data_IF_450450204371
#
_entry.id   IF_450450204371
#
_cell.length_a   1.000
_cell.length_b   1.000
_cell.length_c   1.000
_cell.angle_alpha   90.00
_cell.angle_beta   90.00
_cell.angle_gamma   90.00
#
_symmetry.space_group_name_H-M   'P 1'
#
loop_
_entity.id
_entity.type
_entity.pdbx_description
1 polymer ?
#
# COMPACT_ATOMS: atom_id res chain seq x y z
N UNK A 1 -19.39 1.25 16.37
CA UNK A 1 -18.20 1.05 15.78
C UNK A 1 -18.44 1.61 14.42
N UNK A 2 -17.48 2.19 13.67
CA UNK A 2 -17.78 2.60 12.46
C UNK A 2 -16.96 1.41 11.37
N UNK A 3 -17.60 0.85 10.28
CA UNK A 3 -17.56 0.34 9.02
C UNK A 3 -16.67 0.52 8.10
N UNK A 4 -15.93 0.32 7.61
CA UNK A 4 -15.63 0.67 6.10
C UNK A 4 -15.36 -0.34 5.33
N UNK A 5 -16.40 -0.14 4.22
CA UNK A 5 -16.19 -1.37 3.35
C UNK A 5 -15.09 -0.61 1.98
N UNK A 6 -13.98 -1.81 2.01
CA UNK A 6 -12.80 -1.45 1.55
C UNK A 6 -12.40 -1.62 0.06
N UNK A 7 -12.61 -0.99 -1.06
CA UNK A 7 -12.16 -1.73 -2.20
C UNK A 7 -11.36 -0.62 -2.75
N UNK A 8 -10.05 -1.27 -2.84
CA UNK A 8 -8.79 -0.35 -3.38
C UNK A 8 -7.69 -1.36 -3.73
N UNK A 9 -6.94 -1.20 -5.12
CA UNK A 9 -5.91 -1.96 -5.49
C UNK A 9 -4.48 -1.34 -5.02
N UNK A 10 -4.42 -0.34 -4.48
CA UNK A 10 -3.44 0.70 -4.38
C UNK A 10 -3.57 2.39 -4.85
N UNK A 11 -2.11 2.55 -5.19
CA UNK A 11 -2.41 3.54 -5.51
C UNK A 11 -0.94 5.08 -4.74
N UNK A 12 -0.79 5.98 -4.68
CA UNK A 12 0.09 6.59 -4.60
C UNK A 12 0.52 7.31 -3.06
N UNK A 13 1.57 6.75 -2.55
CA UNK A 13 2.40 6.31 -1.58
C UNK A 13 1.74 7.29 -0.15
N UNK A 14 1.79 8.53 -0.25
CA UNK A 14 1.73 9.50 0.48
C UNK A 14 0.29 9.71 0.83
N UNK A 15 -0.82 9.40 0.13
CA UNK A 15 -2.26 9.71 -0.32
C UNK A 15 -2.48 8.53 0.69
N UNK A 16 -2.24 8.03 0.39
CA UNK A 16 -2.30 5.86 0.98
C UNK A 16 -2.15 5.95 2.13
N UNK A 17 -1.07 6.82 3.02
CA UNK A 17 -0.63 7.06 4.20
C UNK A 17 -1.08 7.91 4.69
N UNK A 18 -1.72 9.44 4.09
CA UNK A 18 -2.50 9.70 4.66
C UNK A 18 -3.78 9.35 5.25
N UNK A 19 -4.69 8.59 4.11
CA UNK A 19 -5.40 7.94 4.33
C UNK A 19 -5.93 7.01 5.78
N UNK A 20 -4.54 5.94 5.94
CA UNK A 20 -4.35 4.81 7.04
C UNK A 20 -4.20 5.85 8.63
N UNK A 21 -3.90 6.83 7.78
CA UNK A 21 -3.57 7.83 9.51
C UNK A 21 -4.97 8.44 9.80
N UNK A 22 -5.60 8.50 8.87
CA UNK A 22 -7.02 9.04 9.46
C UNK A 22 -8.11 7.66 9.87
N UNK A 23 -8.26 6.65 9.60
CA UNK A 23 -8.22 5.27 9.98
C UNK A 23 -7.42 5.00 11.57
N UNK A 24 -6.52 5.40 11.88
CA UNK A 24 -5.60 5.14 12.89
C UNK A 24 -6.17 6.42 13.76
N UNK A 25 -6.47 7.63 13.31
CA UNK A 25 -7.20 8.74 14.50
C UNK A 25 -8.60 8.36 14.82
N UNK A 26 -9.56 7.98 14.07
CA UNK A 26 -10.71 7.30 14.35
C UNK A 26 -10.77 6.23 15.82
N UNK A 27 -10.03 5.42 15.38
CA UNK A 27 -9.21 4.33 16.78
C UNK A 27 -8.86 5.84 17.36
N UNK A 28 -7.83 6.01 17.77
CA UNK A 28 -7.16 6.82 18.48
C UNK A 28 -8.45 7.93 19.75
N UNK A 29 -9.31 7.62 18.63
CA UNK A 29 -10.67 8.81 18.90
C UNK A 29 -11.25 7.60 20.13
N UNK A 30 -11.21 6.56 20.37
CA UNK A 30 -11.81 5.54 21.05
C UNK A 30 -12.93 4.76 20.19
N UNK A 31 -13.00 4.55 18.73
CA UNK A 31 -14.19 3.98 17.91
C UNK A 31 -13.59 2.86 17.48
N UNK A 32 -13.90 1.57 17.48
CA UNK A 32 -13.77 0.23 17.06
C UNK A 32 -13.87 0.47 15.27
N UNK A 33 -13.20 0.34 14.69
CA UNK A 33 -13.05 0.34 13.21
C UNK A 33 -12.78 -0.78 12.84
N UNK A 34 -13.82 -1.21 11.91
CA UNK A 34 -13.61 -2.64 11.31
C UNK A 34 -13.86 -2.13 9.89
N UNK A 35 -12.53 -2.83 8.88
CA UNK A 35 -12.96 -2.93 7.65
C UNK A 35 -12.77 -3.94 7.04
N UNK A 36 -14.10 -4.02 6.12
CA UNK A 36 -14.09 -5.43 5.45
C UNK A 36 -13.97 -5.41 3.89
N UNK A 37 -13.37 -6.37 3.59
CA UNK A 37 -12.43 -6.27 1.98
C UNK A 37 -13.52 -7.38 1.20
N UNK A 38 -14.40 -6.75 0.53
CA UNK A 38 -15.45 -7.72 -0.21
C UNK A 38 -14.79 -8.61 -1.60
N UNK A 39 -13.67 -7.64 -2.10
CA UNK A 39 -12.64 -7.83 -3.53
C UNK A 39 -11.90 -7.73 -3.66
N UNK A 40 -11.05 -5.91 -3.36
CA UNK A 40 -9.30 -6.16 -2.84
C UNK A 40 -9.20 -5.10 -2.08
N UNK A 41 -7.95 -5.27 -1.39
CA UNK A 41 -7.62 -3.99 -0.39
C UNK A 41 -6.27 -4.76 -0.79
N UNK A 42 -5.26 -4.14 -1.94
CA UNK A 42 -3.53 -4.37 -1.90
C UNK A 42 -2.92 -2.73 -2.27
N UNK A 43 -1.75 -3.32 -2.07
CA UNK A 43 -0.76 -2.20 -1.56
C UNK A 43 -1.13 -1.31 -0.64
N UNK A 44 -1.59 -0.18 -1.56
CA UNK A 44 -1.78 1.19 -0.43
C UNK A 44 -3.85 0.65 0.34
N UNK A 45 -4.16 0.06 -0.50
CA UNK A 45 -5.36 -0.13 0.23
C UNK A 45 -5.20 -1.18 1.46
N UNK A 46 -4.43 -2.47 1.54
CA UNK A 46 -4.07 -2.70 2.28
C UNK A 46 -3.15 -2.04 3.70
N UNK A 47 -2.46 -0.99 3.34
CA UNK A 47 -1.79 0.14 4.34
C UNK A 47 -3.17 1.04 5.26
N UNK A 48 -4.16 1.23 4.53
CA UNK A 48 -5.29 1.44 5.46
C UNK A 48 -5.53 0.27 5.79
N UNK A 49 -5.62 -0.88 5.35
CA UNK A 49 -6.95 -1.90 6.07
C UNK A 49 -5.86 -2.14 7.32
N UNK A 50 -4.92 -2.46 6.89
CA UNK A 50 -3.55 -2.50 8.56
C UNK A 50 -4.18 -1.39 9.78
N UNK A 51 -4.34 -0.45 9.83
CA UNK A 51 -4.57 0.47 10.47
C UNK A 51 -5.86 -0.01 11.71
N UNK A 52 -7.08 -0.42 10.77
CA UNK A 52 -8.33 -1.28 11.40
C UNK A 52 -7.69 -1.32 12.98
N UNK A 53 -9.06 -1.91 13.40
CA UNK A 53 -9.22 -2.33 15.07
C UNK A 53 -9.27 -4.16 14.71
N UNK A 54 -9.98 -4.17 13.33
CA UNK A 54 -10.23 -5.61 12.63
C UNK A 54 -10.48 -5.55 11.31
N UNK A 55 -10.03 -6.61 10.24
CA UNK A 55 -10.36 -6.84 9.13
C UNK A 55 -10.80 -7.91 8.98
N UNK A 56 -12.16 -7.43 7.95
CA UNK A 56 -12.80 -8.90 7.20
C UNK A 56 -12.27 -8.78 6.06
N UNK A 57 -12.33 -10.10 5.65
CA UNK A 57 -12.20 -10.51 4.11
C UNK A 57 -13.38 -11.64 3.76
N UNK A 58 -14.19 -11.65 2.23
CA UNK A 58 -14.38 -12.77 1.43
C UNK A 58 -13.44 -13.66 1.00
N UNK A 59 -13.72 -14.83 1.57
CA UNK A 59 -12.42 -16.20 0.74
C UNK A 59 -11.66 -15.52 -0.47
N UNK A 60 -12.57 -15.05 -1.40
CA UNK A 60 -11.59 -15.03 -2.90
C UNK A 60 -11.29 -13.15 -3.01
N UNK A 61 -11.38 -12.64 -1.91
CA UNK A 61 -10.55 -11.50 -1.72
C UNK A 61 -9.20 -11.41 -1.87
N UNK A 62 -8.92 -10.09 -2.45
CA UNK A 62 -7.27 -9.76 -2.89
C UNK A 62 -6.69 -9.01 -1.62
N UNK A 63 -5.42 -9.33 -1.34
CA UNK A 63 -5.37 -8.07 -0.05
C UNK A 63 -3.89 -8.57 0.25
N UNK A 64 -3.06 -7.66 0.94
CA UNK A 64 -2.02 -7.85 0.65
C UNK A 64 -1.11 -6.86 -0.55
N UNK A 65 0.19 -6.95 -1.40
CA UNK A 65 0.91 -6.33 -2.25
C UNK A 65 1.19 -5.42 -1.72
N UNK A 66 2.22 -5.89 0.08
CA UNK A 66 2.75 -4.99 0.53
C UNK A 66 4.50 -5.19 -0.69
N UNK A 67 4.25 -3.89 -0.66
CA UNK A 67 5.77 -3.32 -1.54
C UNK A 67 5.35 -2.14 -2.11
N UNK A 68 6.74 -1.66 -2.62
CA UNK A 68 6.63 -0.13 -3.20
C UNK A 68 7.67 -0.24 -4.43
N UNK A 69 6.85 0.25 -5.79
CA UNK A 69 7.40 0.28 -6.99
C UNK A 69 7.49 2.00 -7.47
N UNK A 70 8.30 1.97 -8.32
CA UNK A 70 8.18 3.25 -9.33
C UNK A 70 8.55 2.78 -10.65
N UNK A 71 7.63 2.99 -11.55
CA UNK A 71 7.93 3.11 -13.00
C UNK A 71 7.59 4.40 -13.62
N UNK A 72 8.96 3.90 -14.91
CA UNK A 72 8.39 5.06 -15.85
C UNK A 72 9.50 4.68 -17.41
N UNK A 73 8.82 5.23 -18.52
CA UNK A 73 9.66 5.34 -19.48
C UNK A 73 10.88 6.11 -19.60
N UNK A 74 11.61 5.67 -20.05
CA UNK A 74 12.97 6.73 -20.74
C UNK A 74 13.24 7.11 -21.46
N UNK A 75 12.65 7.80 -22.48
CA UNK A 75 13.18 8.36 -23.75
C UNK A 75 14.47 9.18 -24.60
N UNK A 76 15.42 9.06 -23.64
CA UNK A 76 16.46 10.19 -23.44
C UNK A 76 17.58 9.44 -24.71
N UNK A 77 17.77 8.07 -24.83
CA UNK A 77 18.48 7.55 -26.14
C UNK A 77 18.02 8.02 -27.57
N UNK A 78 16.23 7.54 -27.01
CA UNK A 78 15.47 7.92 -28.25
C UNK A 78 15.77 9.39 -28.93
N UNK A 79 15.15 10.38 -28.09
CA UNK A 79 15.76 11.92 -28.21
C UNK A 79 17.08 11.85 -29.00
N UNK A 80 17.99 11.56 -28.33
CA UNK A 80 19.15 11.66 -28.92
C UNK A 80 19.26 11.64 -29.98
N UNK A 81 19.06 10.65 -30.40
CA UNK A 81 19.22 9.50 -32.02
C UNK A 81 18.51 11.12 -33.19
N UNK A 82 17.55 11.59 -32.87
CA UNK A 82 16.47 12.55 -33.56
C UNK A 82 17.45 14.25 -33.30
N UNK A 83 18.45 14.30 -32.32
CA UNK A 83 19.22 15.27 -32.22
C UNK A 83 18.27 16.16 -31.14
N UNK A 84 17.41 15.82 -30.63
CA UNK A 84 16.55 16.43 -29.12
C UNK A 84 17.50 16.72 -27.92
N UNK A 85 17.50 18.06 -27.61
CA UNK A 85 18.57 17.82 -26.02
C UNK A 85 17.52 17.52 -24.98
N UNK A 86 17.67 17.63 -24.32
CA UNK A 86 16.66 17.29 -22.51
C UNK A 86 17.66 18.42 -22.22
N UNK A 87 17.40 19.50 -21.64
CA UNK A 87 17.42 20.32 -20.82
C UNK A 87 17.47 19.97 -19.30
N UNK A 88 17.59 20.05 -18.66
CA UNK A 88 17.73 19.64 -16.78
C UNK A 88 18.33 20.64 -15.95
N UNK A 89 17.39 21.75 -14.85
CA UNK A 89 18.28 22.41 -14.53
C UNK A 89 17.66 22.02 -13.14
N UNK A 90 19.04 22.08 -12.33
CA UNK A 90 18.12 21.58 -11.06
C UNK A 90 19.11 22.23 -10.03
N UNK A 91 18.65 22.26 -8.60
CA UNK A 91 18.87 22.82 -7.69
C UNK A 91 19.07 22.11 -6.41
N UNK A 92 20.12 22.06 -5.51
CA UNK A 92 20.54 20.47 -4.97
C UNK A 92 21.09 19.94 -5.15
N UNK A 93 22.26 19.32 -4.68
CA UNK A 93 23.17 18.12 -5.45
C UNK A 93 22.12 16.98 -5.52
N UNK A 94 21.68 16.37 -4.48
CA UNK A 94 20.70 15.24 -4.38
C UNK A 94 19.77 15.26 -5.39
N UNK A 95 19.08 16.50 -5.88
CA UNK A 95 18.12 16.68 -6.46
C UNK A 95 18.11 15.99 -8.22
N UNK A 96 18.28 14.60 -8.13
CA UNK A 96 18.00 14.06 -9.69
C UNK A 96 17.59 12.88 -9.68
N UNK A 97 15.95 13.08 -10.03
CA UNK A 97 15.07 12.10 -10.27
C UNK A 97 15.24 11.86 -11.48
N UNK A 98 14.65 10.46 -11.36
CA UNK A 98 14.28 9.44 -12.58
C UNK A 98 13.28 10.46 -13.27
N UNK A 99 13.93 10.71 -14.43
CA UNK A 99 12.58 11.43 -14.94
C UNK A 99 12.29 10.70 -16.68
N UNK A 100 11.25 10.89 -17.58
CA UNK A 100 11.06 10.31 -19.09
C UNK A 100 12.23 11.15 -19.77
N UNK A 101 12.96 11.92 -19.74
CA UNK A 101 13.84 13.37 -20.75
C UNK A 101 15.52 12.79 -20.12
N UNK A 102 15.78 13.12 -18.84
CA UNK A 102 17.00 12.81 -18.49
C UNK A 102 17.73 11.76 -18.58
N UNK A 103 19.28 11.73 -19.15
CA UNK A 103 19.78 10.58 -18.84
C UNK A 103 19.96 9.98 -17.08
N UNK A 104 19.91 8.70 -17.67
CA UNK A 104 19.90 7.66 -15.85
C UNK A 104 21.03 7.10 -15.89
N UNK A 105 21.85 7.57 -14.61
CA UNK A 105 23.00 7.19 -14.28
C UNK A 105 22.60 6.03 -13.50
N UNK A 106 23.85 5.73 -13.44
CA UNK A 106 24.09 4.09 -12.30
C UNK A 106 23.67 5.00 -11.05
N UNK A 107 24.14 5.93 -10.57
CA UNK A 107 23.49 6.89 -9.04
C UNK A 107 22.54 7.11 -8.90
N UNK A 108 21.66 7.32 -10.06
CA UNK A 108 20.35 7.62 -9.90
C UNK A 108 19.52 6.47 -9.95
N UNK A 109 19.56 5.47 -10.26
CA UNK A 109 18.93 3.97 -10.31
C UNK A 109 19.55 3.10 -8.48
N UNK A 110 20.82 3.57 -8.04
CA UNK A 110 20.64 3.52 -6.90
C UNK A 110 20.75 4.05 -5.81
N UNK A 111 20.18 5.49 -5.95
CA UNK A 111 19.42 6.48 -5.00
C UNK A 111 17.98 5.92 -5.01
N UNK A 112 17.20 5.69 -5.83
CA UNK A 112 16.03 5.37 -6.53
C UNK A 112 15.52 4.40 -5.71
N UNK A 113 16.75 2.79 -5.10
CA UNK A 113 16.48 1.74 -5.10
C UNK A 113 16.48 1.81 -3.87
N UNK A 114 17.08 3.12 -2.96
CA UNK A 114 17.39 2.72 -1.37
C UNK A 114 16.06 3.65 -1.01
N UNK A 115 15.69 4.81 -1.74
CA UNK A 115 14.39 5.39 -1.29
C UNK A 115 13.16 4.32 -1.01
N UNK A 116 13.05 3.77 -2.46
CA UNK A 116 12.26 2.04 -2.27
C UNK A 116 12.33 1.09 -1.17
N UNK A 117 13.18 1.20 -0.67
CA UNK A 117 13.61 0.43 0.19
C UNK A 117 13.50 1.18 2.00
N UNK A 118 13.48 2.24 1.77
CA UNK A 118 13.19 2.85 3.07
C UNK A 118 11.97 3.51 3.29
N UNK A 119 11.11 3.09 2.00
CA UNK A 119 9.40 3.25 2.12
C UNK A 119 9.17 1.82 2.58
N UNK A 120 9.55 1.02 1.50
CA UNK A 120 9.33 -0.22 1.82
C UNK A 120 8.99 -0.84 3.27
N UNK A 121 10.50 -0.20 4.02
CA UNK A 121 10.66 -1.04 5.42
C UNK A 121 9.33 0.51 6.19
N UNK A 122 9.21 0.92 5.87
CA UNK A 122 8.08 2.46 6.47
C UNK A 122 7.05 1.69 6.31
N UNK A 123 6.54 1.11 5.27
CA UNK A 123 4.98 0.16 5.47
C UNK A 123 5.68 -0.92 5.86
N UNK A 124 6.24 -1.65 6.07
CA UNK A 124 5.96 -2.94 6.68
C UNK A 124 6.37 -2.37 8.41
N UNK A 125 6.79 -1.67 8.56
CA UNK A 125 6.33 -0.79 9.81
C UNK A 125 5.34 -0.47 10.67
N UNK A 126 4.50 0.20 9.50
CA UNK A 126 3.16 0.71 9.54
C UNK A 126 2.13 -0.48 9.98
N UNK A 127 2.16 -1.17 9.11
CA UNK A 127 1.17 -2.34 9.24
C UNK A 127 1.48 -3.07 10.79
N UNK A 128 3.11 -3.46 10.98
CA UNK A 128 3.13 -4.35 12.30
C UNK A 128 2.89 -3.33 13.41
N UNK A 129 2.64 -2.25 13.02
CA UNK A 129 2.34 -1.37 14.55
C UNK A 129 0.95 -2.12 15.18
N UNK A 130 0.17 -2.82 14.24
CA UNK A 130 -1.30 -3.21 14.53
C UNK A 130 -1.46 -4.15 14.55
N UNK A 131 -0.37 -5.04 13.22
CA UNK A 131 -0.60 -6.42 13.36
C UNK A 131 0.72 -7.00 13.92
N UNK A 132 1.42 -7.00 14.97
CA UNK A 132 2.57 -7.04 15.12
C UNK A 132 3.44 -8.69 15.12
N UNK A 133 2.46 -9.47 14.84
CA UNK A 133 2.41 -11.31 14.40
C UNK A 133 2.23 -10.97 12.73
N UNK A 134 2.05 -10.20 11.90
CA UNK A 134 2.18 -10.57 10.40
C UNK A 134 3.37 -10.35 10.04
N UNK A 135 3.02 -11.78 9.16
CA UNK A 135 4.72 -12.84 9.36
C UNK A 135 5.49 -11.90 8.09
N UNK A 136 6.66 -12.00 8.02
CA UNK A 136 7.51 -10.72 7.13
C UNK A 136 7.29 -11.45 5.59
N UNK A 137 7.16 -12.78 5.35
CA UNK A 137 6.93 -13.57 4.37
C UNK A 137 6.04 -13.19 3.33
N UNK A 138 5.45 -12.25 3.96
CA UNK A 138 3.79 -11.35 3.10
C UNK A 138 4.15 -10.01 2.89
N UNK A 139 5.52 -9.75 2.32
CA UNK A 139 5.73 -8.34 2.98
C UNK A 139 6.86 -8.34 1.55
N UNK A 140 6.64 -8.88 0.55
CA UNK A 140 7.24 -9.14 -0.99
C UNK A 140 6.72 -8.74 -2.09
N UNK A 141 5.41 -8.12 -1.76
CA UNK A 141 4.74 -7.74 -3.15
C UNK A 141 3.48 -8.24 -3.61
N UNK A 142 3.73 -9.79 -3.17
CA UNK A 142 2.75 -10.79 -3.89
C UNK A 142 1.23 -10.54 -3.55
N UNK A 143 -0.24 -10.67 -3.63
CA UNK A 143 -1.29 -10.84 -3.20
C UNK A 143 -1.55 -12.04 -2.66
N UNK A 144 -2.54 -11.98 -1.93
CA UNK A 144 -3.05 -13.23 -1.08
C UNK A 144 -4.56 -13.18 -1.26
N UNK A 145 -5.27 -14.50 -1.86
CA UNK A 145 -6.42 -14.41 -1.40
C UNK A 145 -7.17 -14.40 -0.04
N UNK A 146 -8.43 -13.58 0.48
CA UNK A 146 -8.70 -13.72 1.89
C UNK A 146 -8.33 -14.93 2.67
N UNK A 147 -8.82 -16.45 2.13
CA UNK A 147 -8.24 -17.56 3.30
C UNK A 147 -6.74 -17.56 3.37
N UNK A 148 -6.16 -17.48 2.21
CA UNK A 148 -4.50 -17.52 2.60
C UNK A 148 -3.83 -16.29 3.49
N UNK A 149 -4.88 -15.46 3.50
CA UNK A 149 -4.27 -13.82 4.03
C UNK A 149 -4.71 -14.29 5.66
N UNK A 150 -5.84 -14.74 5.55
CA UNK A 150 -6.18 -15.28 7.30
C UNK A 150 -5.16 -16.69 7.76
N UNK A 151 -4.62 -17.26 7.55
CA UNK A 151 -3.98 -18.19 7.58
C UNK A 151 -2.63 -17.36 7.72
N UNK A 152 -1.71 -16.61 7.08
CA UNK A 152 -0.85 -15.58 7.08
C UNK A 152 -1.05 -14.85 7.96
N UNK A 153 -2.20 -14.49 9.11
CA UNK A 153 -2.43 -13.43 10.40
C UNK A 153 -2.59 -12.18 9.62
N UNK A 154 -2.96 -11.70 8.38
CA UNK A 154 -2.66 -10.50 7.37
C UNK A 154 -4.54 -9.78 7.89
N UNK A 155 -5.50 -10.68 7.87
CA UNK A 155 -6.73 -10.31 8.31
C UNK A 155 -7.20 -11.24 9.49
N UNK A 156 -8.52 -11.22 10.18
CA UNK A 156 -8.81 -11.72 11.51
C UNK A 156 -10.34 -12.63 11.29
N UNK A 157 -10.65 -11.97 10.05
CA UNK A 157 -11.93 -13.50 9.87
C UNK A 157 -12.26 -13.35 8.63
N UNK A 158 -12.49 -14.37 8.22
CA UNK A 158 -13.59 -14.76 6.60
C UNK A 158 -14.77 -14.41 6.73
N UNK A 159 -15.44 -13.26 6.22
CA UNK A 159 -16.59 -12.65 6.68
C UNK A 159 -16.65 -11.88 4.82
N UNK A 160 -18.02 -11.78 4.51
CA UNK A 160 -18.70 -10.57 3.60
C UNK A 160 -18.87 -9.27 4.58
N UNK A 161 -18.62 -8.10 3.86
CA UNK A 161 -19.60 -6.97 4.41
C UNK A 161 -21.11 -7.16 4.71
N UNK A 162 -21.86 -7.50 4.18
CA UNK A 162 -23.34 -8.42 3.95
C UNK A 162 -23.54 -8.97 5.35
N UNK A 163 -22.52 -10.41 5.41
CA UNK A 163 -22.80 -11.10 6.59
C UNK A 163 -22.54 -10.36 7.96
N UNK A 164 -21.29 -9.38 7.94
CA UNK A 164 -21.15 -8.47 9.10
C UNK A 164 -22.24 -7.55 9.20
N UNK A 165 -22.98 -7.28 8.52
CA UNK A 165 -23.43 -5.95 8.56
C UNK A 165 -24.70 -6.52 9.20
N UNK A 166 -25.50 -7.38 9.15
CA UNK A 166 -26.28 -8.46 9.12
C UNK A 166 -26.02 -9.29 11.23
N UNK A 167 -24.64 -9.41 10.92
CA UNK A 167 -24.23 -10.05 12.34
C UNK A 167 -24.93 -9.14 13.28
N UNK A 168 -24.23 -7.81 13.04
CA UNK A 168 -24.48 -6.57 14.06
C UNK A 168 -25.76 -6.22 14.19
N UNK A 169 -26.45 -6.09 12.69
CA UNK A 169 -28.12 -5.70 13.17
C UNK A 169 -28.72 -6.69 14.32
N UNK A 170 -28.25 -7.80 14.15
CA UNK A 170 -28.79 -8.91 15.15
C UNK A 170 -29.06 -9.27 16.79
N UNK A 171 -27.57 -8.44 16.89
CA UNK A 171 -26.98 -7.89 18.26
C UNK A 171 -27.66 -6.85 18.63
N UNK A 172 -28.68 -5.80 18.48
CA UNK A 172 -29.04 -4.66 18.78
C UNK A 172 -28.32 -3.19 18.54
#
# INVERSE_FOLDING_TARGET
>A
EVIIILQSPGGEVTSFAFAAAQVARLRSAGWKVTISVDRIAASGGYMIASQATQILASPFAMVGSIGVITETLNFYETLKKYGVKSLVLKAGDMKNPITQYGEVSKEDIQNTQEDLEEIHESFINLCRLRRPALDLEVCNGRVLSGDRALEKGMIDRILTSDEYIMEKMSEG
#
